data_IF_163173677593
#
_entry.id   IF_163173677593
#
_cell.length_a   1.000
_cell.length_b   1.000
_cell.length_c   1.000
_cell.angle_alpha   90.00
_cell.angle_beta   90.00
_cell.angle_gamma   90.00
#
_symmetry.space_group_name_H-M   'P 1'
#
loop_
_entity.id
_entity.type
_entity.pdbx_description
1 polymer ?
#
# COMPACT_ATOMS: atom_id res chain seq x y z
N UNK A 1 3.14 38.68 9.92
CA UNK A 1 3.26 38.19 8.34
C UNK A 1 4.98 37.42 8.09
N UNK A 2 5.58 39.02 8.10
CA UNK A 2 7.37 38.92 7.27
C UNK A 2 7.96 38.04 8.87
N UNK A 3 7.66 37.76 10.08
CA UNK A 3 7.65 36.90 10.93
C UNK A 3 7.89 35.26 10.52
N UNK A 4 6.32 34.68 10.29
CA UNK A 4 6.20 33.77 9.53
C UNK A 4 6.76 33.47 8.32
N UNK A 5 6.90 34.26 7.80
CA UNK A 5 7.44 34.28 6.29
C UNK A 5 9.11 33.63 6.22
N UNK A 6 9.85 34.42 7.24
CA UNK A 6 11.57 34.40 7.65
C UNK A 6 11.79 32.98 8.22
N UNK A 7 10.63 32.71 8.84
CA UNK A 7 10.45 31.41 10.20
C UNK A 7 11.13 30.01 9.39
N UNK A 8 11.83 29.16 10.02
CA UNK A 8 12.34 28.11 10.43
C UNK A 8 11.23 27.02 9.61
N UNK A 9 11.67 26.21 9.15
CA UNK A 9 10.51 25.47 8.73
C UNK A 9 10.26 24.20 10.02
N UNK A 10 10.80 24.07 11.33
CA UNK A 10 10.42 23.74 12.54
C UNK A 10 9.35 24.32 13.45
N UNK A 11 9.08 26.00 12.96
CA UNK A 11 7.95 26.76 13.35
C UNK A 11 6.88 26.17 12.83
N UNK A 12 6.33 25.04 12.03
CA UNK A 12 5.25 25.23 11.32
C UNK A 12 5.18 23.46 11.60
N UNK A 13 3.87 22.98 11.91
CA UNK A 13 3.86 21.54 12.00
C UNK A 13 1.60 21.60 11.10
N UNK A 14 1.68 20.21 10.72
CA UNK A 14 0.35 19.60 10.46
C UNK A 14 -0.40 19.00 11.25
N UNK A 15 -1.77 19.65 11.36
CA UNK A 15 -2.63 18.24 12.42
C UNK A 15 -3.43 17.25 11.72
N UNK A 16 -3.90 16.64 12.55
CA UNK A 16 -4.84 15.68 11.67
C UNK A 16 -6.05 16.07 11.23
N UNK A 17 -6.17 17.17 11.20
CA UNK A 17 -7.38 17.77 11.16
C UNK A 17 -7.35 19.07 9.25
N UNK A 18 -5.65 18.76 9.27
CA UNK A 18 -5.12 19.71 7.88
C UNK A 18 -4.58 20.78 8.40
N UNK A 19 -5.23 21.52 9.06
CA UNK A 19 -4.52 22.63 9.86
C UNK A 19 -3.20 23.08 9.78
N UNK A 20 -2.74 24.39 9.28
CA UNK A 20 -1.24 24.62 9.19
C UNK A 20 -0.59 25.18 10.46
N UNK A 21 -0.24 25.00 11.66
CA UNK A 21 -0.05 25.70 12.70
C UNK A 21 1.58 26.49 12.51
N UNK A 22 1.43 27.42 13.24
CA UNK A 22 2.37 28.05 13.31
C UNK A 22 3.04 28.79 14.45
N UNK A 23 3.99 28.20 15.26
CA UNK A 23 4.26 28.63 16.36
C UNK A 23 5.55 29.76 16.81
N UNK A 24 5.33 31.17 17.02
CA UNK A 24 5.87 31.94 16.93
C UNK A 24 7.34 31.49 17.96
N UNK A 25 8.81 32.39 17.67
CA UNK A 25 9.46 32.13 18.69
C UNK A 25 9.18 32.60 19.93
N UNK A 26 9.06 31.72 20.86
CA UNK A 26 9.49 32.11 22.33
C UNK A 26 7.64 31.46 22.66
N UNK A 27 6.94 31.36 22.02
CA UNK A 27 5.51 31.24 22.43
C UNK A 27 5.13 29.85 22.46
N UNK A 28 4.47 29.28 23.47
CA UNK A 28 3.97 28.10 24.34
C UNK A 28 2.90 27.53 23.19
N UNK A 29 2.06 28.10 22.47
CA UNK A 29 1.15 27.90 21.77
C UNK A 29 1.32 28.19 19.83
N UNK A 30 0.93 27.95 19.71
CA UNK A 30 0.89 27.34 18.11
C UNK A 30 -0.42 27.89 17.67
N UNK A 31 -0.29 28.80 16.44
CA UNK A 31 -1.84 29.31 15.42
C UNK A 31 -2.09 28.48 14.36
N UNK A 32 -3.34 28.16 13.97
CA UNK A 32 -3.33 27.75 12.80
C UNK A 32 -3.27 29.06 12.01
N UNK A 33 -2.74 28.97 11.06
CA UNK A 33 -2.63 30.18 9.91
C UNK A 33 -2.84 29.60 8.30
N UNK A 34 -3.48 28.27 8.04
CA UNK A 34 -3.73 27.82 6.94
C UNK A 34 -3.98 26.34 7.08
N UNK A 35 -4.68 25.78 5.80
CA UNK A 35 -5.22 24.14 5.90
C UNK A 35 -5.40 24.22 4.51
N UNK A 36 -5.18 22.40 4.60
CA UNK A 36 -4.70 22.05 3.35
C UNK A 36 -5.95 21.82 2.84
N UNK A 37 -6.09 21.29 1.35
CA UNK A 37 -7.54 21.27 0.52
C UNK A 37 -6.80 20.32 -0.38
N UNK A 38 -7.46 19.45 -1.08
CA UNK A 38 -7.39 18.61 -2.14
C UNK A 38 -6.28 19.32 -3.59
N UNK A 39 -5.58 18.58 -3.70
CA UNK A 39 -4.75 19.63 -5.33
C UNK A 39 -4.97 19.04 -6.58
N UNK A 40 -4.23 19.28 -7.37
CA UNK A 40 -4.25 18.39 -8.78
C UNK A 40 -3.98 16.72 -8.58
N UNK A 41 -3.03 16.28 -7.70
CA UNK A 41 -2.76 15.10 -7.40
C UNK A 41 -2.56 14.88 -6.01
N UNK A 42 -2.63 13.18 -5.20
CA UNK A 42 -2.56 13.58 -3.95
C UNK A 42 -1.35 13.47 -3.75
N UNK A 43 -0.34 13.80 -4.35
CA UNK A 43 1.17 14.48 -3.34
C UNK A 43 1.37 15.70 -3.76
N UNK A 44 0.16 16.83 -4.42
CA UNK A 44 0.50 18.05 -4.19
C UNK A 44 -0.93 18.78 -4.04
N UNK A 45 -0.96 18.88 -2.42
CA UNK A 45 -2.30 19.51 -2.08
C UNK A 45 -2.30 21.24 -2.32
N UNK A 46 -2.96 21.80 -1.84
CA UNK A 46 -2.99 23.16 -2.27
C UNK A 46 -3.28 23.78 -0.71
N UNK A 47 -2.18 24.99 -0.50
CA UNK A 47 -2.84 25.44 0.74
C UNK A 47 -3.54 26.60 0.95
N UNK A 48 -4.85 26.92 1.49
CA UNK A 48 -5.23 27.70 1.99
C UNK A 48 -5.06 28.62 3.32
N UNK A 49 -5.09 30.03 2.66
CA UNK A 49 -4.67 30.63 4.20
C UNK A 49 -6.16 31.41 4.84
N UNK A 50 -5.98 30.66 6.16
CA UNK A 50 -7.28 31.01 7.08
C UNK A 50 -7.61 33.01 6.90
N UNK A 51 -8.91 33.16 6.81
CA UNK A 51 -9.10 34.95 6.97
C UNK A 51 -8.22 35.00 7.93
N UNK A 52 -8.18 36.35 7.65
CA UNK A 52 -7.37 37.15 8.71
C UNK A 52 -8.12 38.85 8.17
N UNK A 53 -9.04 39.54 8.94
CA UNK A 53 -8.93 41.34 8.65
C UNK A 53 -7.51 41.90 8.46
N UNK A 54 -6.44 41.34 8.79
CA UNK A 54 -5.65 42.14 9.28
C UNK A 54 -4.38 41.40 7.90
N UNK A 55 -4.86 40.78 7.34
CA UNK A 55 -4.24 40.30 5.89
C UNK A 55 -4.55 41.05 4.50
N UNK A 56 -3.54 42.02 4.13
CA UNK A 56 -3.50 42.53 2.41
C UNK A 56 -3.84 40.98 1.65
N UNK A 57 -4.01 41.41 0.80
CA UNK A 57 -3.71 40.03 -0.78
C UNK A 57 -2.69 40.17 -1.01
N UNK A 58 -1.48 40.80 -0.68
CA UNK A 58 -0.07 40.42 -1.18
C UNK A 58 0.61 39.54 -0.03
N UNK A 59 0.08 40.19 1.26
CA UNK A 59 0.91 39.30 2.36
C UNK A 59 0.19 37.85 2.66
N UNK A 60 -1.60 38.02 1.90
CA UNK A 60 -1.79 36.43 1.88
C UNK A 60 -0.87 35.93 0.97
N UNK A 61 -0.78 36.43 0.21
CA UNK A 61 -0.41 34.99 -1.31
C UNK A 61 1.46 35.02 -1.03
N UNK A 62 1.95 35.40 -0.29
CA UNK A 62 3.33 35.81 0.26
C UNK A 62 3.52 34.75 1.05
N UNK A 63 2.64 34.50 2.26
CA UNK A 63 2.06 33.41 3.29
C UNK A 63 1.21 32.26 2.50
N UNK A 64 0.52 32.63 1.70
CA UNK A 64 0.88 30.80 0.95
C UNK A 64 1.56 30.23 0.46
N UNK A 65 2.52 31.05 -0.77
CA UNK A 65 3.40 30.86 -1.08
C UNK A 65 4.80 29.81 -0.28
N UNK A 66 4.87 30.27 0.87
CA UNK A 66 5.73 29.99 1.67
C UNK A 66 5.25 28.77 2.27
N UNK A 67 4.12 29.16 2.93
CA UNK A 67 3.72 27.56 3.18
C UNK A 67 3.26 26.09 2.07
N UNK A 68 3.07 26.73 1.35
CA UNK A 68 3.08 25.56 -0.35
C UNK A 68 4.05 25.10 -0.51
N UNK A 69 5.62 26.02 -0.14
CA UNK A 69 7.06 25.81 0.19
C UNK A 69 7.16 24.50 1.24
N UNK A 70 6.71 24.80 1.87
CA UNK A 70 6.98 23.82 3.44
C UNK A 70 6.46 22.46 3.28
N UNK A 71 4.90 22.81 2.80
CA UNK A 71 4.34 21.78 2.79
C UNK A 71 5.02 20.17 1.37
N UNK A 72 4.96 21.60 0.58
CA UNK A 72 5.87 20.82 -1.12
C UNK A 72 7.57 19.84 -0.40
N UNK A 73 8.23 20.34 0.41
CA UNK A 73 9.32 20.25 1.13
C UNK A 73 8.79 18.93 1.86
N UNK A 74 8.36 19.03 2.85
CA UNK A 74 7.67 18.21 3.93
C UNK A 74 7.36 16.81 3.41
N UNK A 75 6.33 17.01 2.21
CA UNK A 75 5.93 15.52 1.83
C UNK A 75 6.59 14.86 0.90
N UNK A 76 8.19 15.61 0.12
CA UNK A 76 9.22 15.38 -0.67
C UNK A 76 9.86 14.78 0.28
N UNK A 77 10.02 14.56 1.47
CA UNK A 77 11.03 14.79 2.28
C UNK A 77 10.27 13.06 3.11
N UNK A 78 9.36 12.92 3.41
CA UNK A 78 8.59 11.96 4.44
C UNK A 78 8.39 10.56 3.02
N UNK A 79 7.55 11.08 1.77
CA UNK A 79 8.20 10.02 0.91
C UNK A 79 8.77 10.30 -0.37
N UNK A 80 10.12 10.50 0.35
CA UNK A 80 11.06 10.59 -0.72
C UNK A 80 11.31 9.06 -1.43
N UNK A 81 11.50 7.73 -1.09
CA UNK A 81 11.41 6.98 -1.84
C UNK A 81 10.95 6.96 -3.29
N UNK A 82 9.48 7.36 -2.91
CA UNK A 82 8.26 7.18 -4.06
C UNK A 82 9.14 8.10 -5.30
N UNK A 83 9.43 9.62 -4.91
CA UNK A 83 9.91 10.97 -5.89
C UNK A 83 11.17 9.62 -6.71
N UNK A 84 12.33 9.16 -5.73
CA UNK A 84 13.31 8.90 -6.42
C UNK A 84 13.16 7.38 -7.02
N UNK A 85 12.35 7.03 -6.83
CA UNK A 85 11.85 5.91 -7.81
C UNK A 85 11.34 5.90 -8.83
N UNK A 86 10.27 7.40 -9.26
CA UNK A 86 9.63 7.65 -10.11
C UNK A 86 10.99 8.95 -11.32
N UNK A 87 11.43 8.73 -10.62
CA UNK A 87 12.38 10.04 -11.25
C UNK A 87 13.55 8.64 -11.81
N UNK A 88 14.12 7.60 -11.54
CA UNK A 88 15.04 6.47 -11.78
C UNK A 88 14.07 5.70 -12.77
N UNK A 89 13.01 5.83 -12.85
CA UNK A 89 11.70 5.64 -13.92
C UNK A 89 11.63 5.89 -14.72
N UNK A 90 12.07 7.64 -15.41
CA UNK A 90 11.51 8.37 -16.20
C UNK A 90 11.65 8.04 -17.46
N UNK A 91 12.87 7.59 -17.68
CA UNK A 91 13.34 7.20 -19.22
C UNK A 91 12.75 6.07 -19.65
N UNK A 92 11.91 4.95 -18.60
CA UNK A 92 11.45 3.66 -19.40
C UNK A 92 9.78 3.92 -18.79
N UNK A 93 9.47 3.73 -20.54
CA UNK A 93 8.37 3.41 -20.21
C UNK A 93 7.26 2.15 -19.24
N UNK A 94 7.76 0.91 -19.16
CA UNK A 94 7.62 0.07 -19.01
C UNK A 94 7.41 0.15 -17.16
N UNK A 95 8.68 1.28 -16.79
CA UNK A 95 8.45 1.65 -15.44
C UNK A 95 7.73 2.60 -14.92
N UNK A 96 7.66 3.69 -16.16
CA UNK A 96 6.94 4.83 -15.55
C UNK A 96 5.06 4.64 -15.09
N UNK A 97 4.51 3.54 -15.55
CA UNK A 97 3.46 3.10 -15.61
C UNK A 97 3.24 2.76 -13.99
N UNK A 98 3.51 1.80 -13.70
CA UNK A 98 3.18 1.27 -12.40
C UNK A 98 3.64 2.53 -11.38
N UNK A 99 4.75 3.20 -11.61
CA UNK A 99 5.43 4.30 -10.99
C UNK A 99 4.23 5.63 -10.68
N UNK A 100 3.89 5.98 -11.87
CA UNK A 100 3.04 6.81 -11.80
C UNK A 100 1.35 6.35 -11.22
N UNK A 101 1.11 5.04 -11.08
CA UNK A 101 -0.40 4.34 -10.34
C UNK A 101 0.25 4.82 -8.91
N UNK A 102 1.36 4.43 -8.71
CA UNK A 102 2.03 4.28 -7.06
C UNK A 102 1.97 5.89 -6.99
N UNK A 103 2.72 7.02 -7.12
CA UNK A 103 2.10 8.35 -6.88
C UNK A 103 0.98 8.57 -6.83
N UNK A 104 -0.19 8.15 -7.54
CA UNK A 104 -1.79 8.26 -7.42
C UNK A 104 -2.10 7.57 -6.39
N UNK A 105 -1.74 6.62 -5.71
CA UNK A 105 -1.95 5.63 -4.95
C UNK A 105 -0.85 5.58 -3.35
N UNK A 106 -0.22 7.13 -3.34
CA UNK A 106 0.47 7.33 -2.01
C UNK A 106 1.50 5.71 -2.24
N UNK A 107 1.99 5.77 -2.84
CA UNK A 107 3.00 4.61 -2.94
C UNK A 107 2.64 2.85 -2.43
N UNK A 108 1.41 2.66 -2.62
CA UNK A 108 0.97 1.54 -2.32
C UNK A 108 -0.71 1.11 -2.89
N UNK A 109 -0.68 0.40 -3.85
CA UNK A 109 -1.76 -0.30 -4.62
C UNK A 109 -2.31 -1.52 -4.47
N UNK A 110 -2.91 -1.72 -3.31
CA UNK A 110 -3.86 -3.44 -3.25
C UNK A 110 -3.85 -4.01 -4.22
N UNK A 111 -3.70 -4.94 -3.74
CA UNK A 111 -4.48 -6.30 -4.99
C UNK A 111 -2.84 -7.41 -5.20
N UNK A 112 -3.22 -8.54 -5.71
CA UNK A 112 -2.17 -8.90 -6.38
C UNK A 112 -1.42 -8.71 -7.98
N UNK A 113 -0.11 -8.21 -7.71
CA UNK A 113 0.25 -7.50 -9.45
C UNK A 113 0.36 -8.80 -10.33
N UNK A 114 0.20 -9.73 -9.98
CA UNK A 114 0.12 -11.00 -10.54
C UNK A 114 0.37 -11.13 -12.05
N UNK A 115 0.09 -10.00 -12.72
CA UNK A 115 0.73 -9.51 -14.45
C UNK A 115 1.96 -9.37 -14.35
N UNK A 116 3.05 -8.86 -13.99
CA UNK A 116 4.00 -8.36 -14.09
C UNK A 116 4.77 -9.38 -14.44
N UNK A 117 5.98 -9.10 -15.98
CA UNK A 117 6.88 -10.17 -15.99
C UNK A 117 8.02 -10.44 -15.05
N UNK A 118 8.80 -11.51 -14.91
CA UNK A 118 9.60 -11.46 -14.05
C UNK A 118 10.94 -10.49 -14.13
N UNK A 119 10.98 -9.93 -15.20
CA UNK A 119 11.96 -8.65 -15.79
C UNK A 119 11.56 -7.49 -14.99
N UNK A 120 10.24 -7.32 -15.63
CA UNK A 120 9.35 -6.19 -14.76
C UNK A 120 9.43 -6.02 -13.04
N UNK A 121 9.81 -7.09 -12.73
CA UNK A 121 9.38 -7.07 -11.14
C UNK A 121 11.06 -7.27 -10.69
N UNK A 122 12.18 -7.57 -11.18
CA UNK A 122 13.39 -7.15 -11.01
C UNK A 122 13.66 -5.95 -11.13
N UNK A 123 13.16 -4.94 -11.92
CA UNK A 123 13.54 -3.69 -12.36
C UNK A 123 12.88 -3.19 -11.24
N UNK A 124 11.64 -3.19 -10.96
CA UNK A 124 11.04 -2.49 -10.00
C UNK A 124 11.47 -2.67 -8.61
N UNK A 125 12.10 -3.67 -8.03
CA UNK A 125 12.64 -4.25 -6.74
C UNK A 125 14.10 -3.43 -6.81
N UNK A 126 14.96 -3.37 -7.97
CA UNK A 126 15.89 -2.52 -8.32
C UNK A 126 15.45 -0.51 -7.94
N UNK A 127 14.33 -0.53 -7.84
CA UNK A 127 14.32 1.15 -7.64
C UNK A 127 13.19 0.89 -5.89
N UNK A 128 13.42 0.04 -5.24
CA UNK A 128 12.47 -0.50 -4.15
C UNK A 128 11.43 -0.48 -4.12
N UNK A 129 10.99 -0.64 -5.57
CA UNK A 129 8.78 -1.31 -5.13
C UNK A 129 9.33 -2.75 -5.38
N UNK A 130 8.55 -3.10 -4.53
CA UNK A 130 7.97 -4.73 -4.70
C UNK A 130 6.66 -4.89 -5.42
N UNK A 131 6.97 -5.60 -5.79
CA UNK A 131 5.42 -6.17 -6.71
C UNK A 131 5.12 -7.79 -6.00
N UNK A 132 4.41 -7.74 -5.15
CA UNK A 132 4.01 -8.90 -4.26
C UNK A 132 3.04 -9.43 -4.65
N UNK A 133 2.31 -9.92 -3.48
CA UNK A 133 1.31 -11.21 -3.45
C UNK A 133 0.09 -10.55 -3.22
N UNK A 134 -0.48 -9.36 -2.25
CA UNK A 134 -1.01 -8.73 -2.22
C UNK A 134 -0.87 -7.09 -2.42
N UNK A 135 0.03 -6.83 -2.93
CA UNK A 135 -0.32 -4.99 -3.38
C UNK A 135 1.32 -4.65 -4.33
N UNK A 136 1.55 -4.41 -4.85
CA UNK A 136 2.29 -3.05 -5.59
C UNK A 136 2.65 -1.93 -4.55
N UNK A 137 3.96 -2.05 -4.10
CA UNK A 137 4.12 -0.91 -3.12
C UNK A 137 5.44 -0.52 -2.71
N UNK A 138 6.00 0.61 -1.85
CA UNK A 138 7.31 0.60 -1.31
C UNK A 138 7.56 0.71 -0.02
N UNK A 139 8.03 -0.45 0.44
CA UNK A 139 8.24 -1.07 1.72
C UNK A 139 8.52 0.11 2.55
N UNK A 140 9.59 1.46 2.02
CA UNK A 140 10.12 2.31 2.92
C UNK A 140 8.87 3.10 3.30
N UNK A 141 7.98 2.82 3.05
CA UNK A 141 6.45 4.05 3.18
C UNK A 141 5.74 3.35 4.00
N UNK A 142 6.17 2.29 4.52
CA UNK A 142 5.45 2.11 5.42
C UNK A 142 5.83 2.04 7.16
N UNK A 143 7.18 2.79 7.01
CA UNK A 143 8.01 3.26 7.76
C UNK A 143 6.67 4.18 8.79
N UNK A 144 6.77 4.51 10.32
CA UNK A 144 6.08 5.86 11.05
C UNK A 144 5.77 7.23 10.38
N UNK A 145 7.02 8.06 9.75
CA UNK A 145 7.11 9.31 9.52
C UNK A 145 6.28 9.19 7.99
N UNK A 146 6.44 8.33 6.95
CA UNK A 146 6.07 8.00 6.37
C UNK A 146 4.87 7.64 5.70
N UNK A 147 4.17 7.01 6.77
CA UNK A 147 2.89 6.59 7.40
C UNK A 147 2.24 7.85 8.07
N UNK A 148 2.57 8.53 8.24
CA UNK A 148 1.19 9.15 8.99
C UNK A 148 1.56 10.43 7.94
N UNK A 149 2.41 10.56 7.34
CA UNK A 149 2.46 11.44 5.72
C UNK A 149 1.10 10.67 4.78
N UNK A 150 1.10 9.94 4.69
CA UNK A 150 0.24 9.17 3.94
C UNK A 150 -1.14 9.16 4.28
N UNK A 151 -1.13 8.93 5.54
CA UNK A 151 -2.81 8.87 6.03
C UNK A 151 -2.86 10.19 6.00
N UNK A 152 -2.18 11.36 6.37
CA UNK A 152 -2.77 12.75 6.22
C UNK A 152 -3.35 13.28 5.06
N UNK A 153 -2.75 12.40 3.81
CA UNK A 153 -2.61 13.28 2.58
C UNK A 153 -4.21 12.11 1.75
N UNK A 154 -3.95 10.61 2.47
CA UNK A 154 -5.15 9.88 2.32
C UNK A 154 -6.42 10.67 2.39
N UNK A 155 -6.36 10.50 3.99
CA UNK A 155 -7.74 11.64 4.69
C UNK A 155 -8.07 12.93 3.91
N UNK A 156 -7.04 13.75 3.79
CA UNK A 156 -7.32 15.05 3.05
C UNK A 156 -8.48 14.46 1.26
N UNK A 157 -8.04 14.12 0.79
CA UNK A 157 -8.66 13.11 -0.88
C UNK A 157 -9.73 12.49 -0.34
N UNK A 158 -10.04 11.57 1.03
CA UNK A 158 -11.70 11.89 1.19
C UNK A 158 -12.32 13.16 2.29
N UNK A 159 -11.90 13.85 2.40
CA UNK A 159 -12.65 14.97 3.17
C UNK A 159 -12.86 13.97 4.58
N UNK A 160 -11.85 13.68 5.59
CA UNK A 160 -11.82 12.92 6.37
C UNK A 160 -10.68 14.01 7.40
N UNK A 161 -10.79 13.56 8.63
CA UNK A 161 -10.03 13.81 9.47
C UNK A 161 -9.16 12.81 9.82
N UNK A 162 -7.59 12.78 9.71
CA UNK A 162 -6.65 11.80 9.55
C UNK A 162 -6.85 10.59 10.69
N UNK A 163 -7.40 9.33 10.56
CA UNK A 163 -7.41 8.49 11.57
C UNK A 163 -5.78 8.33 12.28
N UNK A 164 -6.30 7.85 13.52
CA UNK A 164 -5.09 7.32 14.04
C UNK A 164 -4.15 6.04 13.57
N UNK A 165 -3.20 5.96 13.49
CA UNK A 165 -2.02 4.94 13.33
C UNK A 165 -1.93 4.22 14.30
N UNK A 166 -1.65 2.64 14.16
CA UNK A 166 -1.27 1.70 15.24
C UNK A 166 -0.07 2.49 15.91
N UNK A 167 0.87 2.05 17.03
CA UNK A 167 2.44 1.73 17.82
C UNK A 167 3.07 1.24 16.67
N UNK A 168 4.31 2.61 16.43
CA UNK A 168 5.48 1.76 15.23
C UNK A 168 5.67 0.42 16.18
N UNK A 169 5.87 -1.26 15.00
CA UNK A 169 6.45 -2.36 15.50
C UNK A 169 5.53 -2.85 15.41
N UNK A 170 3.78 -3.20 15.54
CA UNK A 170 2.31 -3.47 15.20
C UNK A 170 2.77 -4.35 14.33
N UNK A 171 2.50 -5.85 14.37
CA UNK A 171 2.47 -6.86 13.27
C UNK A 171 0.95 -7.12 13.01
N UNK A 172 0.00 -6.92 13.88
CA UNK A 172 -1.59 -7.56 14.01
C UNK A 172 -2.12 -6.27 15.00
N UNK A 173 -3.21 -6.20 14.49
CA UNK A 173 -4.56 -5.44 15.08
C UNK A 173 -5.87 -5.94 14.84
N UNK A 174 -6.85 -5.79 15.95
CA UNK A 174 -8.14 -6.13 15.64
C UNK A 174 -8.15 -4.76 14.77
N UNK A 175 -9.70 -4.85 14.29
CA UNK A 175 -9.84 -4.23 12.74
C UNK A 175 -10.38 -2.95 13.94
N UNK A 176 -9.94 -1.75 13.42
CA UNK A 176 -10.22 -0.76 14.56
C UNK A 176 -11.83 -0.17 13.86
N UNK A 177 -12.62 0.29 14.96
CA UNK A 177 -13.99 0.84 14.68
C UNK A 177 -13.99 2.04 13.98
N UNK A 178 -13.47 2.88 13.69
CA UNK A 178 -12.81 4.00 13.37
C UNK A 178 -12.13 4.72 12.28
N UNK A 179 -12.07 3.21 12.01
CA UNK A 179 -11.46 3.12 10.78
C UNK A 179 -12.05 3.19 9.68
N UNK A 180 -11.79 4.24 8.26
CA UNK A 180 -12.93 4.09 7.30
C UNK A 180 -12.97 3.16 6.35
N UNK A 181 -13.68 2.91 5.47
CA UNK A 181 -13.70 2.02 4.16
C UNK A 181 -12.22 2.25 3.54
N UNK A 182 -11.76 1.21 3.60
CA UNK A 182 -10.26 1.74 2.33
C UNK A 182 -9.39 2.18 3.27
N UNK A 183 -9.42 2.58 4.21
CA UNK A 183 -7.99 3.34 4.81
C UNK A 183 -7.27 2.28 5.60
N UNK A 184 -7.17 1.29 5.95
CA UNK A 184 -6.56 -0.59 6.57
C UNK A 184 -5.62 -0.50 5.17
N UNK A 185 -6.06 -0.97 4.25
CA UNK A 185 -5.71 -1.34 2.60
C UNK A 185 -4.64 0.08 2.05
N UNK A 186 -5.27 0.93 2.48
CA UNK A 186 -4.24 2.02 1.89
C UNK A 186 -3.01 2.29 2.68
N UNK A 187 -3.27 2.37 4.26
CA UNK A 187 -1.95 1.96 5.11
C UNK A 187 -1.27 1.05 4.80
N UNK A 188 -1.73 -0.01 4.34
CA UNK A 188 -0.64 -1.34 4.60
C UNK A 188 -0.94 -1.99 5.58
N UNK A 189 -2.38 -2.61 6.03
CA UNK A 189 -2.87 -3.24 7.09
C UNK A 189 -4.04 -4.34 6.07
N UNK A 190 -3.61 -5.66 6.01
CA UNK A 190 -4.48 -6.50 4.96
C UNK A 190 -5.48 -7.27 6.11
N UNK A 191 -6.66 -7.53 5.56
CA UNK A 191 -8.01 -8.33 6.34
C UNK A 191 -7.68 -9.66 6.74
N UNK A 192 -7.49 -10.25 7.67
CA UNK A 192 -6.60 -11.65 7.60
C UNK A 192 -7.78 -12.39 8.75
N UNK A 193 -9.17 -12.03 9.18
CA UNK A 193 -10.04 -12.66 9.68
C UNK A 193 -10.99 -11.36 10.93
N UNK A 194 -10.08 -12.40 12.26
CA UNK A 194 -10.84 -11.27 13.38
C UNK A 194 -9.42 -10.07 13.35
N UNK A 195 -8.49 -9.94 12.67
CA UNK A 195 -7.43 -9.09 12.99
C UNK A 195 -6.67 -8.57 11.49
N UNK A 196 -6.42 -7.44 11.97
CA UNK A 196 -5.61 -6.81 10.42
C UNK A 196 -3.69 -7.29 10.60
N UNK A 197 -3.08 -7.71 9.84
CA UNK A 197 -1.82 -8.21 9.38
C UNK A 197 -1.28 -7.00 8.43
N UNK A 198 -0.10 -6.68 9.27
CA UNK A 198 0.88 -5.66 8.67
C UNK A 198 1.38 -6.11 6.99
N UNK A 199 1.56 -5.47 6.04
CA UNK A 199 1.28 -6.00 4.87
C UNK A 199 2.86 -6.08 4.52
N UNK A 200 3.34 -5.68 5.21
CA UNK A 200 4.82 -6.05 4.74
C UNK A 200 5.11 -7.66 5.64
N UNK A 201 5.02 -7.93 6.49
CA UNK A 201 5.37 -9.37 7.29
C UNK A 201 4.23 -10.34 6.59
N UNK A 202 2.90 -10.19 6.26
CA UNK A 202 2.22 -10.81 5.23
C UNK A 202 2.87 -11.41 3.74
N UNK A 203 3.53 -10.18 3.42
CA UNK A 203 4.06 -10.39 1.85
C UNK A 203 5.64 -11.55 2.49
N UNK A 204 6.09 -11.01 3.14
CA UNK A 204 7.39 -11.92 4.04
C UNK A 204 7.44 -13.17 3.80
N UNK A 205 5.86 -13.43 5.24
CA UNK A 205 5.74 -14.91 5.33
C UNK A 205 5.12 -15.71 4.60
N UNK A 206 4.18 -15.29 3.52
CA UNK A 206 3.36 -15.90 2.14
C UNK A 206 4.46 -16.13 1.46
N UNK A 207 5.51 -15.36 1.28
CA UNK A 207 6.40 -15.84 0.44
C UNK A 207 7.52 -17.14 0.49
N UNK A 208 7.88 -17.08 1.94
CA UNK A 208 8.90 -18.11 2.57
C UNK A 208 7.97 -19.13 2.81
N UNK A 209 6.45 -19.20 2.71
CA UNK A 209 5.71 -20.45 3.27
C UNK A 209 5.95 -20.78 2.01
N UNK A 210 5.23 -19.93 0.73
CA UNK A 210 4.89 -20.72 -0.54
C UNK A 210 6.61 -20.88 -1.20
N UNK A 211 7.56 -20.48 -0.94
CA UNK A 211 8.33 -20.86 -1.24
C UNK A 211 9.16 -22.29 -0.36
N UNK A 212 8.59 -22.94 0.25
CA UNK A 212 8.94 -24.24 1.17
C UNK A 212 7.86 -25.45 0.79
N UNK A 213 6.65 -25.14 0.83
CA UNK A 213 5.96 -25.89 0.06
C UNK A 213 5.39 -25.61 -1.71
N UNK A 214 6.96 -25.28 -2.17
CA UNK A 214 6.59 -25.50 -3.60
C UNK A 214 7.09 -26.74 -4.29
N UNK A 215 7.45 -27.64 -3.49
CA UNK A 215 7.85 -28.79 -3.98
C UNK A 215 7.59 -30.01 -3.29
N UNK A 216 5.95 -29.71 -2.46
CA UNK A 216 5.37 -30.60 -1.78
C UNK A 216 4.42 -30.14 -0.79
N UNK A 217 3.87 -31.05 0.11
CA UNK A 217 3.30 -30.74 1.66
C UNK A 217 4.76 -30.61 2.26
N UNK A 218 4.46 -29.44 3.21
CA UNK A 218 5.62 -29.20 4.22
C UNK A 218 4.93 -29.01 5.38
N UNK A 219 5.62 -29.85 6.63
CA UNK A 219 4.77 -29.50 8.12
C UNK A 219 5.05 -28.12 8.40
N UNK A 220 4.03 -27.23 8.84
CA UNK A 220 3.85 -26.32 9.33
C UNK A 220 5.10 -25.60 10.22
N UNK A 221 5.78 -24.65 9.65
CA UNK A 221 6.81 -24.46 10.88
C UNK A 221 6.59 -23.54 11.92
N UNK A 222 6.63 -24.35 13.52
CA UNK A 222 6.77 -23.80 14.56
C UNK A 222 6.70 -22.12 14.88
N UNK A 223 6.23 -21.60 15.77
CA UNK A 223 6.17 -20.26 16.10
C UNK A 223 5.37 -19.41 14.82
N UNK A 224 5.04 -19.73 13.87
CA UNK A 224 4.49 -19.19 12.52
C UNK A 224 3.19 -18.16 13.75
N UNK A 225 2.32 -18.38 14.30
CA UNK A 225 1.51 -17.55 15.04
C UNK A 225 2.18 -16.60 15.87
N UNK A 226 3.42 -16.83 16.52
CA UNK A 226 3.96 -15.42 16.94
C UNK A 226 4.55 -14.46 16.03
N UNK A 227 4.98 -14.43 14.75
CA UNK A 227 5.23 -13.64 13.67
C UNK A 227 4.14 -13.25 13.01
N UNK A 228 2.91 -13.45 13.18
CA UNK A 228 2.08 -12.76 13.08
C UNK A 228 1.33 -12.07 14.32
N UNK A 229 2.32 -12.39 15.14
CA UNK A 229 1.30 -11.34 16.42
C UNK A 229 0.02 -11.89 16.50
N UNK A 230 -0.82 -13.53 16.42
CA UNK A 230 -1.46 -13.76 16.46
C UNK A 230 -1.43 -14.91 17.63
N UNK A 231 -3.19 -14.84 18.24
CA UNK A 231 -2.98 -16.17 19.29
C UNK A 231 -3.13 -17.81 18.36
N UNK A 232 -2.26 -18.66 18.79
CA UNK A 232 -2.60 -19.89 18.15
C UNK A 232 -3.97 -20.57 17.25
N UNK A 233 -4.79 -20.14 18.08
CA UNK A 233 -6.18 -20.62 17.93
C UNK A 233 -6.84 -19.60 16.64
N UNK A 234 -6.00 -18.63 16.02
CA UNK A 234 -6.43 -17.50 15.11
C UNK A 234 -5.68 -18.15 13.85
N UNK A 235 -4.40 -18.01 14.18
CA UNK A 235 -3.76 -18.42 13.00
C UNK A 235 -4.35 -19.28 11.79
N UNK A 236 -4.75 -20.86 11.40
CA UNK A 236 -5.80 -21.31 10.90
C UNK A 236 -6.52 -20.08 9.71
N UNK A 237 -7.30 -19.48 10.70
CA UNK A 237 -8.31 -18.17 9.87
C UNK A 237 -6.96 -17.44 8.95
N UNK A 238 -6.30 -17.31 9.50
CA UNK A 238 -5.15 -15.85 9.52
C UNK A 238 -4.64 -16.78 7.71
N UNK A 239 -3.68 -17.61 8.14
CA UNK A 239 -3.42 -18.51 6.78
C UNK A 239 -4.21 -18.52 5.68
N UNK A 240 -5.60 -18.81 5.90
CA UNK A 240 -6.80 -19.26 4.59
C UNK A 240 -6.72 -17.99 4.25
N UNK A 241 -6.93 -16.93 4.82
CA UNK A 241 -7.30 -15.34 4.09
C UNK A 241 -6.06 -14.88 3.57
N UNK A 242 -5.23 -14.94 4.02
CA UNK A 242 -3.97 -14.36 3.14
C UNK A 242 -3.94 -15.86 1.49
N UNK A 243 -4.61 -16.38 1.58
CA UNK A 243 -4.60 -17.67 0.50
C UNK A 243 -3.82 -19.02 0.44
N UNK A 244 -2.84 -19.05 1.97
CA UNK A 244 -2.11 -20.46 2.45
C UNK A 244 -3.15 -21.34 2.32
N UNK A 245 -2.89 -22.67 1.95
CA UNK A 245 -3.62 -23.46 2.22
C UNK A 245 -2.32 -24.51 2.92
N UNK A 246 -3.81 -24.47 4.31
CA UNK A 246 -3.29 -26.02 5.40
C UNK A 246 -4.35 -27.15 5.40
N UNK A 247 -3.49 -28.20 5.64
CA UNK A 247 -4.24 -29.23 5.67
C UNK A 247 -3.99 -29.46 7.40
N UNK A 248 -5.22 -29.65 8.44
CA UNK A 248 -5.24 -29.66 9.80
C UNK A 248 -4.59 -30.92 10.13
N UNK A 249 -3.75 -30.93 11.44
CA UNK A 249 -3.30 -31.92 11.82
C UNK A 249 -4.02 -32.88 12.04
N UNK A 250 -3.60 -34.29 12.50
CA UNK A 250 -4.46 -35.08 12.73
C UNK A 250 -3.93 -35.91 14.13
N UNK A 251 -5.15 -36.02 14.99
CA UNK A 251 -5.04 -36.88 16.33
C UNK A 251 -5.00 -38.93 15.46
N UNK A 252 -3.92 -39.01 16.21
CA UNK A 252 -3.73 -40.98 15.99
C UNK A 252 -5.12 -41.60 16.74
N UNK A 253 -5.36 -42.32 15.97
CA UNK A 253 -6.51 -43.15 16.68
C UNK A 253 -5.94 -44.05 17.84
N UNK A 254 -6.74 -44.79 18.97
CA UNK A 254 -6.61 -44.83 19.62
C UNK A 254 -5.62 -46.08 19.85
N UNK A 255 -5.10 -46.96 18.83
CA UNK A 255 -4.78 -48.63 18.37
C UNK A 255 -3.37 -47.56 18.09
N UNK A 256 -2.87 -46.47 17.47
CA UNK A 256 -1.92 -46.76 16.30
C UNK A 256 -0.68 -45.87 17.50
N UNK A 257 0.36 -45.87 17.66
CA UNK A 257 1.47 -45.76 17.84
C UNK A 257 2.29 -44.69 17.33
N UNK A 258 2.93 -43.31 17.64
CA UNK A 258 3.67 -42.56 16.88
C UNK A 258 3.01 -41.14 17.44
N UNK A 259 3.50 -40.20 16.55
CA UNK A 259 3.31 -38.51 16.94
C UNK A 259 2.68 -38.15 16.07
N UNK A 260 1.32 -37.59 16.43
CA UNK A 260 0.24 -37.39 15.32
C UNK A 260 0.61 -36.06 14.13
N UNK A 261 -0.23 -36.52 13.17
CA UNK A 261 0.07 -35.75 11.91
C UNK A 261 0.30 -34.48 12.16
N UNK A 262 1.20 -33.70 11.69
CA UNK A 262 1.00 -32.29 11.74
C UNK A 262 0.28 -31.38 11.07
N UNK A 263 -0.01 -30.56 11.22
CA UNK A 263 -0.81 -29.53 10.34
C UNK A 263 0.36 -29.11 9.18
N UNK A 264 0.03 -29.58 8.00
CA UNK A 264 0.63 -29.56 6.83
C UNK A 264 0.11 -28.39 5.88
N UNK A 265 1.08 -27.16 5.25
CA UNK A 265 1.46 -26.19 4.39
C UNK A 265 1.01 -27.03 2.82
N UNK A 266 0.26 -27.01 2.37
CA UNK A 266 0.20 -26.86 0.54
C UNK A 266 0.70 -26.72 -0.02
N UNK A 267 1.03 -27.27 -1.34
CA UNK A 267 2.00 -26.50 -2.60
C UNK A 267 0.94 -25.45 -2.90
N UNK A 268 0.89 -24.18 -3.73
CA UNK A 268 -0.16 -23.08 -3.93
C UNK A 268 -0.75 -23.80 -5.14
N UNK A 269 -1.81 -23.57 -5.54
CA UNK A 269 -2.92 -24.37 -6.70
C UNK A 269 -1.70 -23.67 -8.02
N UNK A 270 -1.28 -24.40 -8.71
CA UNK A 270 -0.98 -24.03 -9.96
C UNK A 270 -2.24 -23.08 -10.88
N UNK A 271 -1.97 -21.92 -11.17
CA UNK A 271 -2.90 -21.09 -11.72
C UNK A 271 -2.97 -22.14 -13.27
N UNK A 272 -4.15 -22.88 -13.72
CA UNK A 272 -4.07 -23.32 -14.78
C UNK A 272 -3.78 -21.52 -16.19
N UNK A 273 -2.56 -21.63 -17.08
CA UNK A 273 -2.79 -20.78 -18.06
C UNK A 273 -4.08 -20.80 -18.44
N UNK A 274 -4.59 -19.54 -18.01
CA UNK A 274 -6.02 -19.00 -19.20
C UNK A 274 -6.37 -19.68 -20.33
N UNK A 275 -6.91 -20.70 -21.11
CA UNK A 275 -7.17 -21.26 -22.31
C UNK A 275 -7.05 -19.89 -23.05
N UNK A 276 -6.17 -19.66 -24.25
CA UNK A 276 -6.03 -18.83 -24.82
C UNK A 276 -7.51 -18.79 -25.57
N UNK A 277 -8.72 -17.41 -25.42
CA UNK A 277 -9.98 -17.48 -25.89
C UNK A 277 -9.57 -17.93 -27.47
N UNK A 278 -10.66 -18.96 -27.66
CA UNK A 278 -10.36 -19.39 -28.94
C UNK A 278 -11.21 -18.95 -30.16
N UNK A 279 -11.27 -17.65 -29.85
CA UNK A 279 -12.33 -16.44 -30.40
C UNK A 279 -11.06 -15.36 -30.46
N UNK A 280 -10.49 -15.22 -31.74
CA UNK A 280 -11.07 -14.90 -33.00
C UNK A 280 -10.05 -15.49 -34.18
N UNK A 281 -9.94 -16.97 -34.34
CA UNK A 281 -9.78 -16.95 -35.51
C UNK A 281 -11.21 -16.55 -36.59
N UNK A 282 -10.83 -15.50 -36.77
CA UNK A 282 -11.89 -14.53 -37.99
C UNK A 282 -10.98 -15.40 -39.03
N UNK A 283 -11.99 -16.05 -39.68
CA UNK A 283 -12.16 -17.02 -41.28
C UNK A 283 -11.72 -15.59 -42.43
N UNK A 284 -10.36 -15.80 -42.16
CA UNK A 284 -10.22 -14.31 -43.33
C UNK A 284 -11.57 -14.89 -44.65
N UNK A 285 -12.21 -13.84 -44.72
CA UNK A 285 -13.97 -13.66 -45.64
C UNK A 285 -12.75 -13.80 -47.09
N UNK A 286 -11.89 -13.63 -47.11
CA UNK A 286 -10.79 -13.20 -48.52
C UNK A 286 -9.44 -14.12 -49.03
N UNK A 287 -9.96 -15.45 -48.18
CA UNK A 287 -8.46 -16.31 -48.18
C UNK A 287 -9.04 -17.15 -49.65
N UNK A 288 -7.99 -17.71 -50.19
CA UNK A 288 -8.52 -18.23 -51.79
C UNK A 288 -9.11 -19.59 -51.50
N UNK A 289 -9.64 -20.19 -50.30
CA UNK A 289 -10.54 -21.08 -50.08
C UNK A 289 -12.20 -20.49 -49.95
N UNK A 290 -12.37 -19.52 -49.54
CA UNK A 290 -13.73 -19.55 -49.29
C UNK A 290 -14.79 -19.47 -50.54
N UNK A 291 -13.74 -20.20 -51.46
CA UNK A 291 -15.40 -21.03 -52.79
C UNK A 291 -15.71 -22.26 -52.44
N UNK A 292 -14.88 -23.09 -51.51
CA UNK A 292 -15.00 -24.32 -51.06
C UNK A 292 -16.20 -24.87 -49.90
N UNK A 293 -16.82 -23.74 -49.29
CA UNK A 293 -17.80 -23.72 -48.33
C UNK A 293 -19.25 -24.02 -48.90
N UNK A 294 -19.34 -23.95 -50.11
CA UNK A 294 -21.00 -24.02 -50.75
C UNK A 294 -20.88 -25.39 -50.99
N UNK A 295 -19.70 -25.82 -51.25
CA UNK A 295 -20.18 -27.47 -52.25
C UNK A 295 -20.48 -28.70 -50.85
N UNK A 296 -20.76 -28.26 -49.47
CA UNK A 296 -21.33 -29.20 -48.90
C UNK A 296 -22.90 -29.17 -48.69
N UNK A 297 -23.51 -29.75 -49.67
CA UNK A 297 -24.48 -30.33 -49.20
C UNK A 297 -25.13 -31.48 -49.76
#
# INVERSE_FOLDING_TARGET
VAEAESAPDSAFSLTPDHRLLWAAHGDAEAFAIGRLRPGTNPLRPRVEILGSEFLDGAQRERLRARLQRWVGEAIRAELAPLFEAAARAEGDGALRGPLHRLQEALGLIPGADAGQEPELRRQLKALGVKAGRFALFLPALLKPRAAVMRARLWALQHGLPTPALPSAGLVSLPTPPDWPGGFAEAMGWLEAGPVLIRLDVAEHVAAELAWAARRGAVALPAGLASRFSVPAAVLPVVLRRLGLRVMPGGSLATDVYGPPTPPMLLPPRRRRPARPDRAAQTAHAHGPFAALAVLRK
#
